data_IF_268262513844
#
_entry.id   IF_268262513844
#
_cell.length_a   1.000
_cell.length_b   1.000
_cell.length_c   1.000
_cell.angle_alpha   90.00
_cell.angle_beta   90.00
_cell.angle_gamma   90.00
#
_symmetry.space_group_name_H-M   'P 1'
#
loop_
_entity.id
_entity.type
_entity.pdbx_description
1 polymer ?
#
# COMPACT_ATOMS: atom_id res chain seq x y z
N UNK A 1 9.89 -4.49 7.33
CA UNK A 1 8.94 -4.68 7.36
C UNK A 1 8.42 -4.01 6.30
N UNK A 2 7.07 -4.07 5.42
CA UNK A 2 6.42 -3.72 4.76
C UNK A 2 4.90 -2.82 4.93
N UNK A 3 4.76 -1.71 4.64
CA UNK A 3 3.89 -0.65 4.78
C UNK A 3 2.70 -0.13 3.86
N UNK A 4 1.28 -0.05 3.99
CA UNK A 4 0.14 -0.43 2.90
C UNK A 4 -0.84 0.32 3.29
N UNK A 5 -0.82 1.65 3.33
CA UNK A 5 -1.40 2.97 2.35
C UNK A 5 -1.23 4.68 3.62
N UNK A 6 -1.41 5.28 2.74
CA UNK A 6 -0.89 6.61 3.16
C UNK A 6 -0.57 7.04 4.48
N UNK A 7 0.46 7.49 5.20
CA UNK A 7 0.93 7.95 5.83
C UNK A 7 0.95 9.56 5.61
N UNK A 8 -0.41 10.08 6.21
CA UNK A 8 -0.74 11.52 6.35
C UNK A 8 0.00 12.09 7.00
N UNK A 9 0.07 13.65 6.51
CA UNK A 9 0.83 14.36 7.77
C UNK A 9 0.45 14.79 8.67
N UNK A 10 0.95 13.76 10.13
CA UNK A 10 0.10 13.34 10.91
C UNK A 10 0.25 12.28 11.88
N UNK A 11 0.34 11.44 10.97
CA UNK A 11 0.47 9.53 10.79
C UNK A 11 1.67 9.00 11.30
N UNK A 12 2.60 9.97 12.37
CA UNK A 12 4.07 9.40 12.11
C UNK A 12 3.99 8.72 13.41
N UNK A 13 2.67 8.20 14.03
CA UNK A 13 2.81 7.01 15.19
C UNK A 13 3.35 5.70 14.61
N UNK A 14 2.86 5.21 13.11
CA UNK A 14 2.79 3.84 13.15
C UNK A 14 4.41 3.62 12.92
N UNK A 15 4.91 4.40 11.86
CA UNK A 15 6.66 4.43 11.61
C UNK A 15 7.45 4.37 12.48
N UNK A 16 6.88 5.35 13.50
CA UNK A 16 8.05 5.52 15.15
C UNK A 16 7.67 4.25 15.73
N UNK A 17 6.23 3.38 16.26
CA UNK A 17 6.04 2.31 16.45
C UNK A 17 6.61 1.50 16.35
N UNK A 18 7.37 1.37 14.92
CA UNK A 18 7.98 -0.24 14.06
C UNK A 18 9.44 0.09 14.48
N UNK A 19 10.27 1.35 14.44
CA UNK A 19 10.98 1.45 14.84
C UNK A 19 11.36 1.90 16.16
N UNK A 20 10.11 1.77 17.27
CA UNK A 20 10.47 1.96 18.59
C UNK A 20 11.19 0.13 19.12
N UNK A 21 10.50 -0.30 17.49
CA UNK A 21 10.22 -2.06 18.08
C UNK A 21 11.43 -2.50 17.85
N UNK A 22 12.59 -1.66 17.04
CA UNK A 22 13.46 -2.61 16.33
C UNK A 22 12.81 -2.70 14.97
N UNK A 23 12.33 -2.16 14.58
CA UNK A 23 11.78 -2.58 13.12
C UNK A 23 11.96 -1.79 11.97
N UNK A 24 12.25 -1.80 10.81
CA UNK A 24 12.80 -1.20 9.71
C UNK A 24 11.77 -1.27 8.72
N UNK A 25 11.30 -0.21 7.90
CA UNK A 25 10.24 0.40 7.30
C UNK A 25 11.01 0.00 5.77
N UNK A 26 11.47 -1.10 5.39
CA UNK A 26 12.41 -1.41 4.18
C UNK A 26 11.54 -0.95 2.51
N UNK A 27 10.32 -1.28 2.52
CA UNK A 27 9.48 -1.17 1.10
C UNK A 27 7.96 -0.55 1.74
N UNK A 28 7.50 0.26 0.57
CA UNK A 28 5.77 0.83 1.00
C UNK A 28 5.23 0.41 -0.51
N UNK A 29 4.23 0.01 -0.69
CA UNK A 29 3.15 -0.18 -1.83
C UNK A 29 1.85 0.41 -1.82
N UNK A 30 2.18 1.73 -1.61
CA UNK A 30 0.65 2.82 -1.43
C UNK A 30 0.49 3.62 -2.46
N UNK A 31 -1.06 3.94 -2.68
CA UNK A 31 -1.22 4.46 -3.92
C UNK A 31 -0.72 5.55 -4.15
N UNK A 32 -0.31 6.46 -3.23
CA UNK A 32 0.30 7.78 -3.30
C UNK A 32 1.67 7.88 -3.22
N UNK A 33 2.27 6.51 -2.94
CA UNK A 33 4.10 6.45 -2.81
C UNK A 33 4.29 6.38 -3.56
N UNK A 34 5.53 5.04 -3.75
CA UNK A 34 6.58 4.74 -4.20
C UNK A 34 5.99 3.81 -6.31
N UNK A 35 4.43 3.54 -5.92
CA UNK A 35 3.34 3.40 -7.28
C UNK A 35 3.85 4.71 -8.43
N UNK A 36 4.07 5.58 -7.96
CA UNK A 36 3.71 6.87 -8.90
C UNK A 36 5.34 6.99 -9.58
N UNK A 37 6.12 6.66 -8.82
CA UNK A 37 7.70 6.82 -9.11
C UNK A 37 7.87 5.36 -10.03
N UNK A 38 7.45 4.66 -9.96
CA UNK A 38 7.77 3.26 -10.66
C UNK A 38 7.57 2.97 -12.53
N UNK A 39 6.70 4.16 -12.55
CA UNK A 39 6.29 4.24 -14.17
C UNK A 39 6.65 5.41 -14.72
N UNK A 40 7.69 5.15 -16.00
CA UNK A 40 8.28 6.09 -16.97
C UNK A 40 6.40 6.17 -18.22
N UNK A 41 6.42 7.06 -17.97
CA UNK A 41 5.56 7.48 -19.68
C UNK A 41 6.58 7.51 -20.99
N UNK A 42 6.40 6.98 -22.23
CA UNK A 42 7.43 7.39 -23.16
C UNK A 42 7.58 8.50 -23.94
N UNK A 43 8.29 9.15 -24.18
CA UNK A 43 8.35 10.50 -24.19
C UNK A 43 8.40 11.09 -25.84
N UNK A 44 8.56 9.56 -26.90
CA UNK A 44 8.49 10.14 -27.88
C UNK A 44 7.02 9.45 -28.97
N UNK A 45 7.10 9.89 -30.12
CA UNK A 45 5.33 9.74 -30.84
C UNK A 45 4.32 10.34 -30.17
N UNK A 46 2.82 9.57 -30.05
CA UNK A 46 1.81 10.42 -29.79
C UNK A 46 1.63 10.33 -28.20
N UNK A 47 2.21 11.97 -27.57
CA UNK A 47 2.48 11.69 -26.42
C UNK A 47 0.61 11.74 -25.11
N UNK A 48 -0.27 12.09 -25.64
CA UNK A 48 -1.67 11.77 -25.36
C UNK A 48 -2.02 10.39 -25.49
N UNK A 49 -1.35 9.51 -26.20
CA UNK A 49 -1.80 8.07 -26.35
C UNK A 49 -1.09 7.82 -25.31
N UNK A 50 -0.14 7.67 -25.63
CA UNK A 50 1.30 7.26 -24.77
C UNK A 50 0.99 7.76 -22.96
N UNK A 51 0.39 9.10 -22.34
CA UNK A 51 -0.15 8.90 -21.02
C UNK A 51 -1.54 7.99 -20.93
N UNK A 52 -2.35 8.16 -21.97
CA UNK A 52 -3.60 7.22 -21.46
C UNK A 52 -3.05 5.55 -21.50
N UNK A 53 -2.18 5.10 -22.75
CA UNK A 53 -1.80 3.31 -22.52
C UNK A 53 -0.93 3.55 -21.24
N UNK A 54 -0.24 4.40 -20.52
CA UNK A 54 0.53 4.44 -19.17
C UNK A 54 -0.50 4.15 -17.99
N UNK A 55 -1.01 5.45 -18.00
CA UNK A 55 -2.19 5.57 -16.99
C UNK A 55 -3.61 4.37 -17.06
N UNK A 56 -4.16 4.24 -18.16
CA UNK A 56 -5.12 3.01 -18.36
C UNK A 56 -4.79 1.25 -18.39
N UNK A 57 -3.70 1.02 -19.05
CA UNK A 57 -3.19 -0.23 -19.59
C UNK A 57 -2.31 -0.41 -18.99
N UNK A 58 -0.95 0.26 -18.41
CA UNK A 58 0.24 -0.04 -18.27
C UNK A 58 0.59 -0.11 -16.87
N UNK A 59 0.14 1.16 -16.09
CA UNK A 59 0.07 1.45 -14.75
C UNK A 59 -0.79 -0.07 -14.04
N UNK A 60 -0.09 -0.84 -12.35
CA UNK A 60 -1.00 -1.28 -11.79
C UNK A 60 -1.81 -0.38 -11.56
N UNK A 61 -3.62 -0.54 -11.15
CA UNK A 61 -4.26 0.44 -11.41
C UNK A 61 -4.99 0.23 -9.69
N UNK A 62 -4.40 2.06 -9.59
CA UNK A 62 -5.34 2.25 -8.26
C UNK A 62 -6.32 1.40 -7.96
N UNK A 63 -6.73 1.21 -6.35
CA UNK A 63 -7.36 0.10 -5.33
C UNK A 63 -9.03 0.20 -6.03
N UNK A 64 -9.25 1.30 -6.58
CA UNK A 64 -10.63 1.64 -7.24
C UNK A 64 -10.71 0.93 -8.17
N UNK A 65 -10.02 0.52 -8.82
CA UNK A 65 -9.90 0.21 -10.36
C UNK A 65 -10.36 -1.58 -10.10
N UNK A 66 -11.26 -2.44 -9.81
CA UNK A 66 -11.57 -3.46 -10.05
C UNK A 66 -11.57 -4.49 -10.98
N UNK A 67 -11.19 -5.56 -11.37
CA UNK A 67 -10.88 -6.38 -10.19
C UNK A 67 -8.95 -6.08 -10.72
N UNK A 68 -8.67 -6.25 -9.06
CA UNK A 68 -7.09 -6.08 -9.80
C UNK A 68 -5.88 -6.88 -8.22
N UNK A 69 -7.07 -7.49 -7.34
CA UNK A 69 -6.32 -7.90 -6.43
C UNK A 69 -5.25 -9.30 -6.67
N UNK A 70 -5.25 -10.19 -7.58
CA UNK A 70 -4.33 -11.06 -8.18
C UNK A 70 -3.11 -10.23 -8.41
N UNK A 71 -2.89 -8.96 -8.93
CA UNK A 71 -1.86 -8.21 -9.64
C UNK A 71 -1.16 -7.90 -8.45
N UNK A 72 -2.20 -7.02 -7.30
CA UNK A 72 -1.41 -6.57 -6.24
C UNK A 72 -0.75 -7.58 -5.32
N UNK A 73 -1.63 -8.67 -5.35
CA UNK A 73 -0.86 -10.11 -4.54
C UNK A 73 0.60 -10.28 -5.32
N UNK A 74 0.65 -10.61 -6.50
CA UNK A 74 2.14 -10.73 -7.29
C UNK A 74 2.70 -9.69 -7.20
N UNK A 75 2.76 -8.55 -6.88
CA UNK A 75 3.72 -7.01 -6.79
C UNK A 75 3.81 -7.12 -5.28
N UNK A 76 3.36 -7.57 -4.12
CA UNK A 76 3.73 -7.64 -2.72
C UNK A 76 4.61 -8.89 -2.71
N UNK A 77 3.97 -10.44 -3.58
CA UNK A 77 5.10 -11.24 -3.24
C UNK A 77 6.50 -11.23 -3.91
N UNK A 78 6.60 -10.63 -4.87
CA UNK A 78 7.91 -9.51 -5.70
C UNK A 78 8.76 -8.93 -4.42
N UNK A 79 7.98 -8.04 -4.25
CA UNK A 79 8.51 -7.31 -2.91
C UNK A 79 8.97 -7.77 -1.80
N UNK A 80 8.27 -8.44 -1.25
CA UNK A 80 8.74 -9.84 -0.22
C UNK A 80 9.74 -10.31 -0.34
N UNK A 81 10.14 -11.03 -1.87
CA UNK A 81 11.18 -11.69 -2.07
C UNK A 81 12.44 -10.95 -2.34
N UNK A 82 11.96 -9.37 -2.86
CA UNK A 82 13.51 -9.03 -3.47
C UNK A 82 13.77 -8.08 -2.51
N UNK A 83 13.13 -7.73 -1.49
CA UNK A 83 13.70 -6.91 -0.03
C UNK A 83 13.85 -8.24 0.92
N UNK A 84 13.72 -9.21 0.86
CA UNK A 84 14.04 -10.15 2.11
C UNK A 84 13.06 -9.46 3.36
N UNK A 85 11.67 -9.28 3.07
CA UNK A 85 10.68 -8.99 3.64
C UNK A 85 10.65 -10.14 4.89
N UNK A 86 10.82 -10.08 6.20
CA UNK A 86 10.57 -10.41 7.50
C UNK A 86 8.94 -10.91 7.90
N UNK A 87 8.13 -9.49 7.39
CA UNK A 87 6.92 -9.16 7.88
C UNK A 87 6.26 -7.77 7.16
N UNK A 88 4.84 -8.32 6.74
CA UNK A 88 3.71 -7.13 6.36
C UNK A 88 3.01 -6.67 7.01
N UNK A 89 2.75 -5.33 7.04
CA UNK A 89 1.77 -4.27 8.31
C UNK A 89 1.26 -3.75 6.94
N UNK A 90 0.12 -4.13 6.83
CA UNK A 90 -1.41 -3.44 6.22
C UNK A 90 -1.59 -1.92 6.96
N UNK A 91 -1.81 -1.11 6.65
CA UNK A 91 -2.28 0.01 7.34
C UNK A 91 -3.59 0.43 6.41
N UNK A 92 -4.44 0.61 6.87
CA UNK A 92 -6.02 1.92 6.13
C UNK A 92 -6.00 2.74 7.26
N UNK A 93 -7.10 3.22 6.43
CA UNK A 93 -8.32 4.22 6.88
C UNK A 93 -9.37 3.70 7.22
N UNK A 94 -9.82 3.71 8.48
CA UNK A 94 -11.40 3.46 8.93
C UNK A 94 -12.14 3.37 7.88
N UNK A 95 -13.25 3.16 7.22
CA UNK A 95 -14.43 3.02 6.92
C UNK A 95 -14.32 2.93 5.48
N UNK A 96 -13.55 1.87 5.17
CA UNK A 96 -12.59 2.17 3.57
C UNK A 96 -12.96 0.66 2.86
N UNK A 97 -14.55 0.42 2.88
CA UNK A 97 -15.03 -1.41 2.67
C UNK A 97 -13.77 -2.05 1.02
N UNK A 98 -13.20 -1.25 0.31
CA UNK A 98 -12.87 -1.38 -0.70
C UNK A 98 -11.37 -2.19 0.14
N UNK A 99 -10.67 -1.69 0.58
CA UNK A 99 -9.26 -2.06 1.81
C UNK A 99 -9.74 -3.10 2.25
N UNK A 100 -10.68 -3.23 3.01
CA UNK A 100 -11.47 -4.36 3.75
C UNK A 100 -11.14 -5.81 2.93
N UNK A 101 -11.92 -5.40 2.15
CA UNK A 101 -11.97 -6.35 0.74
C UNK A 101 -10.49 -7.06 0.35
N UNK A 102 -9.87 -5.94 -0.07
CA UNK A 102 -7.98 -6.40 -0.79
C UNK A 102 -7.90 -7.14 0.62
N UNK A 103 -7.35 -6.91 2.07
CA UNK A 103 -6.89 -6.87 3.43
C UNK A 103 -7.42 -7.96 3.29
N UNK A 104 -8.38 -8.73 3.39
CA UNK A 104 -8.49 -10.50 3.22
C UNK A 104 -8.31 -11.52 1.99
N UNK A 105 -7.82 -10.72 0.80
CA UNK A 105 -7.18 -11.15 -0.02
C UNK A 105 -5.96 -11.78 0.14
N UNK A 106 -5.03 -10.46 0.85
CA UNK A 106 -3.71 -10.33 1.16
C UNK A 106 -3.40 -10.90 2.27
N UNK A 107 -3.80 -10.86 3.40
CA UNK A 107 -4.36 -11.74 4.48
C UNK A 107 -4.05 -13.22 4.35
N UNK A 108 -4.94 -13.86 3.23
CA UNK A 108 -5.12 -15.36 2.86
C UNK A 108 -3.28 -15.43 2.21
N UNK A 109 -2.97 -14.70 1.15
CA UNK A 109 -2.07 -15.17 0.29
C UNK A 109 -0.73 -14.83 1.30
N UNK A 110 -0.98 -14.40 2.21
CA UNK A 110 0.25 -14.22 3.27
C UNK A 110 -0.08 -15.26 4.18
N UNK A 111 -0.87 -15.92 5.12
CA UNK A 111 -0.95 -17.13 5.39
C UNK A 111 -0.51 -17.88 4.71
N UNK A 112 -0.46 -18.28 2.97
CA UNK A 112 -0.34 -19.15 2.35
C UNK A 112 1.27 -19.51 2.18
N UNK A 113 1.85 -18.20 2.45
CA UNK A 113 3.36 -17.81 2.59
C UNK A 113 4.01 -18.02 3.58
N UNK A 114 3.12 -18.23 4.85
CA UNK A 114 3.68 -18.42 6.13
C UNK A 114 4.71 -16.86 6.24
N UNK A 115 4.24 -15.61 5.63
CA UNK A 115 4.67 -14.52 5.75
C UNK A 115 3.87 -13.79 7.03
N UNK A 116 4.38 -13.47 8.19
CA UNK A 116 3.59 -12.46 9.30
C UNK A 116 2.76 -11.49 9.09
N UNK A 117 1.70 -11.11 8.90
CA UNK A 117 1.06 -10.17 8.55
C UNK A 117 0.09 -9.36 9.74
N UNK A 118 0.23 -7.59 9.77
CA UNK A 118 -0.86 -7.11 10.52
C UNK A 118 -1.46 -6.29 9.81
N UNK A 119 -2.65 -6.08 10.41
CA UNK A 119 -3.61 -4.86 10.18
C UNK A 119 -3.71 -4.23 11.18
N UNK A 120 -3.66 -2.93 10.57
CA UNK A 120 -3.37 -1.40 11.52
C UNK A 120 -4.66 -0.45 10.92
N UNK A 121 -5.39 -0.47 11.20
CA UNK A 121 -6.16 0.74 11.21
C UNK A 121 -6.50 2.03 12.13
N UNK A 122 -6.28 3.23 11.36
CA UNK A 122 -6.78 4.32 11.68
C UNK A 122 -7.60 5.24 11.52
N UNK A 123 -8.29 5.85 12.33
CA UNK A 123 -9.95 6.80 11.97
C UNK A 123 -9.30 8.22 12.66
N UNK A 124 -9.23 9.27 11.74
CA UNK A 124 -8.42 10.57 12.14
C UNK A 124 -9.55 11.06 12.67
N UNK A 125 -9.43 10.96 14.25
CA UNK A 125 -11.12 11.68 15.00
C UNK A 125 -9.74 12.86 15.78
N UNK A 126 -9.36 13.60 14.96
CA UNK A 126 -8.89 14.75 15.73
C UNK A 126 -9.75 15.88 15.36
N UNK A 127 -10.32 15.63 17.04
CA UNK A 127 -11.01 16.63 18.25
C UNK A 127 -10.43 16.09 19.40
N UNK A 128 -9.86 17.92 19.75
CA UNK A 128 -9.35 17.17 20.91
C UNK A 128 -10.38 17.47 21.92
N UNK A 129 -10.34 16.22 22.89
CA UNK A 129 -11.39 15.95 23.81
C UNK A 129 -10.83 17.37 25.04
N UNK A 130 -11.55 18.00 25.24
CA UNK A 130 -11.44 19.24 25.72
C UNK A 130 -12.34 19.94 25.22
N UNK A 131 -13.08 20.66 26.33
CA UNK A 131 -14.27 22.07 26.31
C UNK A 131 -16.09 21.21 25.30
N UNK A 132 -16.39 20.24 26.68
CA UNK A 132 -17.49 21.26 26.67
C UNK A 132 -18.10 20.28 27.69
#
# INVERSE_FOLDING_TARGET
>A
SWLGHVVGMGDYVVPKLIEDSGGVVVTEFLDEGMRQCAWNVKTDGDLMRNLGETYYLSRTPPSIFQPAWEERVEIIEKLIRDFNIDGVIWYELSFEEIYDLECSIISKAMDGMNMPFLKLESSSSTVPRGWS
#
